data_IF_659103977782
#
_entry.id   IF_659103977782
#
_cell.length_a   1.000
_cell.length_b   1.000
_cell.length_c   1.000
_cell.angle_alpha   90.00
_cell.angle_beta   90.00
_cell.angle_gamma   90.00
#
_symmetry.space_group_name_H-M   'P 1'
#
loop_
_entity.id
_entity.type
_entity.pdbx_description
1 polymer ?
#
# COMPACT_ATOMS: atom_id res chain seq x y z
N UNK A 1 -45.84 -18.78 50.89
CA UNK A 1 -44.33 -18.60 49.84
C UNK A 1 -44.99 -18.65 48.24
N UNK A 2 -45.51 -17.29 48.32
CA UNK A 2 -46.35 -17.47 46.50
C UNK A 2 -45.31 -17.22 45.47
N UNK A 3 -44.67 -18.04 44.78
CA UNK A 3 -43.68 -18.39 44.05
C UNK A 3 -44.45 -16.98 43.25
N UNK A 4 -43.53 -16.02 42.54
CA UNK A 4 -44.25 -14.90 41.60
C UNK A 4 -43.82 -15.63 40.30
N UNK A 5 -44.54 -16.25 39.19
CA UNK A 5 -44.34 -16.40 38.14
C UNK A 5 -43.83 -15.40 37.02
N UNK A 6 -42.46 -15.37 36.75
CA UNK A 6 -41.80 -15.13 35.94
C UNK A 6 -42.46 -14.93 34.35
N UNK A 7 -42.97 -13.47 34.01
CA UNK A 7 -44.14 -13.84 32.59
C UNK A 7 -42.72 -14.38 31.36
N UNK A 8 -42.83 -15.57 30.71
CA UNK A 8 -42.47 -15.97 29.59
C UNK A 8 -42.24 -15.67 28.49
N UNK A 9 -42.87 -14.28 28.27
CA UNK A 9 -43.08 -13.74 27.07
C UNK A 9 -42.13 -12.26 26.99
N UNK A 10 -42.01 -12.54 25.77
CA UNK A 10 -41.15 -10.97 25.13
C UNK A 10 -42.09 -9.92 25.52
N UNK A 11 -41.75 -9.02 25.75
CA UNK A 11 -42.60 -7.49 25.98
C UNK A 11 -42.69 -6.74 24.73
N UNK A 12 -43.47 -5.79 24.22
CA UNK A 12 -43.01 -5.21 22.76
C UNK A 12 -42.50 -4.77 22.70
N UNK A 13 -41.62 -3.67 23.57
CA UNK A 13 -40.26 -3.28 23.55
C UNK A 13 -39.14 -4.30 23.46
N UNK A 14 -39.11 -4.98 24.16
CA UNK A 14 -38.36 -6.16 23.40
C UNK A 14 -38.54 -6.65 21.91
N UNK A 15 -39.70 -7.28 21.41
CA UNK A 15 -39.95 -7.83 20.39
C UNK A 15 -39.31 -6.12 19.30
N UNK A 16 -39.63 -5.01 19.42
CA UNK A 16 -39.05 -4.30 18.35
C UNK A 16 -37.42 -3.75 18.62
N UNK A 17 -37.07 -4.26 19.66
CA UNK A 17 -35.68 -4.11 19.74
C UNK A 17 -34.41 -5.24 19.07
N UNK A 18 -35.50 -6.63 19.46
CA UNK A 18 -34.81 -7.78 18.59
C UNK A 18 -34.83 -7.56 16.76
N UNK A 19 -36.29 -7.24 16.81
CA UNK A 19 -36.15 -6.92 15.24
C UNK A 19 -35.91 -5.36 14.73
N UNK A 20 -35.73 -4.67 15.00
CA UNK A 20 -34.55 -3.79 14.82
C UNK A 20 -33.17 -4.24 14.54
N UNK A 21 -32.18 -4.99 16.03
CA UNK A 21 -30.93 -5.65 15.86
C UNK A 21 -31.27 -7.13 14.30
N UNK A 22 -32.83 -7.46 14.19
CA UNK A 22 -32.09 -8.59 13.03
C UNK A 22 -32.17 -7.58 11.66
N UNK A 23 -33.03 -6.50 11.53
CA UNK A 23 -33.27 -5.39 10.72
C UNK A 23 -31.95 -5.01 10.43
N UNK A 24 -30.78 -4.35 11.21
CA UNK A 24 -29.82 -3.90 11.10
C UNK A 24 -28.67 -4.89 10.48
N UNK A 25 -28.66 -6.10 11.30
CA UNK A 25 -27.64 -6.96 10.84
C UNK A 25 -28.01 -7.70 9.36
N UNK A 26 -28.77 -7.38 9.15
CA UNK A 26 -29.39 -8.30 7.18
C UNK A 26 -29.61 -6.30 7.22
N UNK A 27 -29.40 -5.55 7.27
CA UNK A 27 -28.92 -4.36 6.41
C UNK A 27 -27.18 -4.03 5.79
N UNK A 28 -26.52 -4.71 7.44
CA UNK A 28 -25.00 -4.39 6.99
C UNK A 28 -24.54 -5.16 6.20
N UNK A 29 -25.32 -7.02 6.23
CA UNK A 29 -25.13 -7.82 5.56
C UNK A 29 -25.37 -7.37 3.65
N UNK A 30 -26.42 -7.28 3.48
CA UNK A 30 -26.60 -6.29 2.48
C UNK A 30 -25.63 -5.34 1.48
N UNK A 31 -25.14 -4.35 2.80
CA UNK A 31 -23.89 -3.83 2.29
C UNK A 31 -23.01 -4.23 2.58
N UNK A 32 -22.35 -5.55 2.68
CA UNK A 32 -21.03 -5.98 2.64
C UNK A 32 -21.33 -7.14 1.31
N UNK A 33 -22.50 -7.10 0.69
CA UNK A 33 -22.79 -7.75 -0.73
C UNK A 33 -22.37 -6.72 -1.95
N UNK A 34 -23.00 -5.13 -1.72
CA UNK A 34 -22.85 -4.18 -2.57
C UNK A 34 -21.47 -4.12 -2.58
N UNK A 35 -21.08 -3.91 -1.45
CA UNK A 35 -19.28 -3.38 -1.94
C UNK A 35 -18.57 -4.58 -1.74
N UNK A 36 -18.54 -5.88 -1.95
CA UNK A 36 -18.22 -6.45 -2.55
C UNK A 36 -18.35 -6.64 -4.05
N UNK A 37 -19.58 -6.71 -4.62
CA UNK A 37 -19.73 -6.25 -6.39
C UNK A 37 -19.01 -5.13 -6.45
N UNK A 38 -18.90 -3.63 -6.01
CA UNK A 38 -17.61 -3.15 -6.05
C UNK A 38 -16.30 -3.09 -6.08
N UNK A 39 -16.27 -3.83 -5.43
CA UNK A 39 -14.73 -4.89 -5.18
C UNK A 39 -14.28 -5.37 -6.59
N UNK A 40 -15.11 -6.10 -6.66
CA UNK A 40 -14.81 -7.14 -7.53
C UNK A 40 -14.53 -6.40 -9.62
N UNK A 41 -15.44 -5.15 -9.52
CA UNK A 41 -15.65 -3.94 -10.66
C UNK A 41 -14.34 -3.35 -10.60
N UNK A 42 -13.73 -2.94 -9.78
CA UNK A 42 -12.44 -2.14 -9.66
C UNK A 42 -11.04 -3.52 -9.88
N UNK A 43 -11.43 -4.39 -9.26
CA UNK A 43 -10.40 -5.24 -9.36
C UNK A 43 -10.55 -5.63 -10.56
N UNK A 44 -11.38 -6.15 -11.94
CA UNK A 44 -11.59 -6.01 -13.15
C UNK A 44 -11.39 -4.66 -14.07
N UNK A 45 -12.04 -3.25 -13.62
CA UNK A 45 -11.05 -2.59 -14.23
C UNK A 45 -9.84 -1.91 -14.04
N UNK A 46 -8.83 -2.46 -12.76
CA UNK A 46 -7.56 -2.31 -12.83
C UNK A 46 -6.99 -3.36 -13.69
N UNK A 47 -7.39 -4.73 -13.75
CA UNK A 47 -6.73 -5.50 -14.51
C UNK A 47 -6.77 -5.02 -15.93
N UNK A 48 -8.06 -5.00 -16.82
CA UNK A 48 -8.06 -4.30 -17.95
C UNK A 48 -7.20 -3.43 -18.39
N UNK A 49 -7.21 -2.71 -17.56
CA UNK A 49 -5.87 -1.16 -17.56
C UNK A 49 -4.45 -1.79 -17.58
N UNK A 50 -3.94 -2.55 -16.60
CA UNK A 50 -2.80 -3.61 -16.56
C UNK A 50 -2.50 -4.23 -17.93
N UNK A 51 -3.32 -4.98 -18.58
CA UNK A 51 -3.81 -5.66 -19.64
C UNK A 51 -3.34 -4.71 -21.19
N UNK A 52 -3.60 -3.68 -21.23
CA UNK A 52 -3.33 -2.44 -21.83
C UNK A 52 -1.93 -2.13 -22.38
N UNK A 53 -1.92 -2.29 -23.52
CA UNK A 53 -0.42 -1.79 -24.25
C UNK A 53 0.38 -0.47 -23.21
N UNK A 54 1.39 -0.27 -23.24
CA UNK A 54 1.88 0.45 -22.30
C UNK A 54 2.02 2.42 -22.89
N UNK A 55 1.22 3.07 -21.96
CA UNK A 55 1.13 4.30 -22.79
C UNK A 55 2.80 5.27 -22.59
N UNK A 56 2.95 6.04 -23.86
CA UNK A 56 3.80 6.81 -23.31
C UNK A 56 3.95 8.30 -23.07
N UNK A 57 2.22 8.65 -23.18
CA UNK A 57 2.10 9.80 -21.66
C UNK A 57 1.75 9.87 -20.85
N UNK A 58 2.01 10.66 -19.88
CA UNK A 58 2.00 10.93 -18.28
C UNK A 58 0.97 10.85 -17.94
N UNK A 59 -0.19 11.48 -18.49
CA UNK A 59 -1.74 11.61 -17.57
C UNK A 59 -2.51 10.31 -17.27
N UNK A 60 -2.19 10.10 -16.36
CA UNK A 60 -3.27 8.96 -15.92
C UNK A 60 -4.57 9.06 -15.31
N UNK A 61 -5.37 10.32 -15.45
CA UNK A 61 -6.56 10.35 -15.13
C UNK A 61 -7.63 10.03 -15.25
N UNK A 62 -7.64 9.05 -16.28
CA UNK A 62 -8.75 8.03 -16.55
C UNK A 62 -8.05 6.60 -16.41
N UNK A 63 -6.74 6.25 -16.63
CA UNK A 63 -6.27 5.57 -16.90
C UNK A 63 -5.11 5.19 -15.61
N UNK A 64 -5.49 5.26 -14.17
CA UNK A 64 -4.21 5.03 -13.06
C UNK A 64 -3.47 3.93 -13.24
N UNK A 65 -4.35 2.81 -13.36
CA UNK A 65 -3.18 1.82 -13.53
C UNK A 65 -2.90 0.78 -14.91
N UNK A 66 -3.09 1.70 -15.48
CA UNK A 66 -2.28 1.57 -16.84
C UNK A 66 -0.76 1.81 -16.96
N UNK A 67 -0.27 0.54 -17.28
CA UNK A 67 1.11 0.91 -17.63
C UNK A 67 1.82 2.05 -18.65
N UNK A 68 2.59 2.64 -17.95
CA UNK A 68 3.56 3.48 -18.65
C UNK A 68 4.70 3.13 -18.66
N UNK A 69 5.52 3.54 -20.09
CA UNK A 69 6.67 3.63 -20.51
C UNK A 69 7.57 4.84 -20.53
N UNK A 70 8.56 5.29 -19.59
CA UNK A 70 9.03 6.58 -19.26
C UNK A 70 10.19 6.16 -19.65
N UNK A 71 11.10 7.27 -20.25
CA UNK A 71 12.64 7.16 -21.08
C UNK A 71 13.04 8.44 -20.30
N UNK A 72 14.37 8.47 -19.83
CA UNK A 72 14.84 9.43 -19.10
C UNK A 72 16.01 9.07 -18.31
N UNK A 73 16.74 10.23 -17.86
CA UNK A 73 17.70 10.02 -16.80
C UNK A 73 17.40 10.48 -15.09
N UNK A 74 18.36 9.20 -14.59
CA UNK A 74 17.34 9.90 -12.55
C UNK A 74 18.12 10.81 -12.05
N UNK A 75 17.97 11.76 -11.66
CA UNK A 75 18.21 12.50 -10.69
C UNK A 75 18.58 12.36 -9.33
N UNK A 76 19.76 11.30 -9.09
CA UNK A 76 19.98 10.81 -8.46
C UNK A 76 20.56 11.71 -7.20
N UNK A 77 20.87 12.75 -7.64
CA UNK A 77 21.39 13.97 -6.53
C UNK A 77 19.66 14.41 -5.98
N UNK A 78 18.99 14.25 -6.23
CA UNK A 78 17.61 14.13 -5.46
C UNK A 78 16.47 13.25 -4.93
N UNK A 79 17.16 12.04 -4.56
CA UNK A 79 16.88 11.11 -4.59
C UNK A 79 16.11 11.06 -2.94
N UNK A 80 15.67 10.63 -3.01
CA UNK A 80 14.44 10.78 -1.57
C UNK A 80 14.26 8.88 -1.07
N UNK A 81 14.31 8.66 0.58
CA UNK A 81 13.57 7.77 1.06
C UNK A 81 12.12 7.98 1.54
N UNK A 82 11.76 7.15 1.59
CA UNK A 82 9.99 7.17 1.91
C UNK A 82 9.96 5.77 2.91
N UNK A 83 10.17 6.53 4.67
CA UNK A 83 9.64 5.10 5.33
C UNK A 83 9.36 5.59 6.61
N UNK A 84 9.14 4.60 7.93
CA UNK A 84 8.99 3.19 7.51
C UNK A 84 8.33 3.00 6.42
N UNK A 85 8.28 1.47 5.51
CA UNK A 85 7.64 0.70 4.86
C UNK A 85 8.29 -0.64 4.83
N UNK A 86 6.86 -1.62 4.64
CA UNK A 86 7.10 -3.27 4.98
C UNK A 86 7.50 -3.72 3.65
N UNK A 87 8.25 -4.38 3.35
CA UNK A 87 8.75 -5.18 1.86
C UNK A 87 7.15 -5.11 1.10
N UNK A 88 7.63 -5.06 0.01
CA UNK A 88 6.62 -5.33 -1.14
C UNK A 88 5.71 -6.58 -1.22
N UNK A 89 4.26 -6.89 -1.24
CA UNK A 89 3.80 -8.17 -1.81
C UNK A 89 4.85 -8.81 -2.67
N UNK A 90 4.81 -10.24 -2.64
CA UNK A 90 5.14 -10.78 -3.90
C UNK A 90 6.88 -10.72 -4.13
N UNK A 91 7.32 -10.20 -3.46
CA UNK A 91 8.93 -10.21 -3.11
C UNK A 91 9.35 -11.37 -2.49
N UNK A 92 10.18 -12.20 -3.37
CA UNK A 92 10.66 -13.58 -2.94
C UNK A 92 12.31 -12.47 -1.89
N UNK A 93 12.59 -12.69 -0.66
CA UNK A 93 13.51 -12.32 -0.19
C UNK A 93 14.21 -13.19 1.47
N UNK A 94 15.85 -13.31 0.74
CA UNK A 94 16.57 -14.49 1.65
C UNK A 94 17.09 -13.44 2.88
N UNK A 95 15.84 -12.71 3.85
CA UNK A 95 16.47 -12.84 4.91
C UNK A 95 16.65 -13.83 5.57
N UNK A 96 18.10 -13.98 6.16
CA UNK A 96 18.24 -14.69 7.35
C UNK A 96 17.25 -14.87 8.31
N UNK A 97 16.38 -15.65 8.47
CA UNK A 97 15.21 -15.52 9.89
C UNK A 97 13.50 -14.91 9.36
N UNK A 98 14.09 -14.32 7.95
CA UNK A 98 11.88 -14.10 7.59
C UNK A 98 12.25 -14.18 6.09
N UNK A 99 11.32 -15.57 5.63
CA UNK A 99 11.17 -15.40 4.68
C UNK A 99 10.20 -14.63 3.88
N UNK A 100 10.00 -13.47 3.08
CA UNK A 100 9.61 -12.66 2.23
C UNK A 100 7.73 -13.58 1.82
N UNK A 101 7.57 -14.53 1.93
CA UNK A 101 7.01 -15.94 1.59
C UNK A 101 5.93 -15.81 2.71
N UNK A 102 5.15 -14.70 3.23
CA UNK A 102 3.65 -14.43 3.74
C UNK A 102 3.11 -13.72 3.19
N UNK A 103 2.78 -14.24 1.86
CA UNK A 103 1.71 -13.36 0.50
C UNK A 103 0.21 -14.50 0.49
N UNK A 104 0.39 -15.63 0.93
CA UNK A 104 -1.27 -16.54 0.88
C UNK A 104 -1.92 -15.85 1.66
N UNK A 105 -2.52 -14.56 1.12
CA UNK A 105 -4.03 -14.33 1.36
C UNK A 105 -4.33 -14.46 2.93
N UNK A 106 -3.40 -14.21 4.06
CA UNK A 106 -3.92 -14.03 5.50
C UNK A 106 -5.03 -12.95 5.71
N UNK A 107 -6.24 -13.22 5.73
CA UNK A 107 -7.28 -12.53 6.09
C UNK A 107 -7.02 -11.70 7.66
N UNK A 108 -5.96 -11.18 7.95
CA UNK A 108 -6.20 -10.58 9.31
C UNK A 108 -4.68 -9.12 9.08
N UNK A 109 -4.80 -8.71 8.33
CA UNK A 109 -3.85 -7.23 8.17
C UNK A 109 -4.61 -6.53 9.18
N UNK A 110 -5.26 -6.44 10.16
CA UNK A 110 -5.32 -5.35 10.56
C UNK A 110 -4.22 -4.45 11.65
N UNK A 111 -4.69 -3.30 11.52
CA UNK A 111 -3.30 -2.36 11.92
C UNK A 111 -2.87 -2.40 12.90
N UNK A 112 -1.48 -2.92 12.71
CA UNK A 112 -0.54 -3.02 14.25
C UNK A 112 0.79 -3.74 13.51
N UNK A 113 2.46 -2.99 13.63
CA UNK A 113 3.11 -3.81 13.51
C UNK A 113 3.27 -4.92 12.70
N UNK A 114 3.89 -4.57 11.36
CA UNK A 114 3.99 -5.23 10.00
C UNK A 114 5.22 -6.16 10.72
N UNK A 115 5.01 -7.42 11.27
CA UNK A 115 5.91 -8.46 11.48
C UNK A 115 6.66 -8.49 10.60
N UNK A 116 6.89 -7.98 8.91
CA UNK A 116 7.67 -8.46 8.14
C UNK A 116 8.79 -7.24 8.14
N UNK A 117 9.88 -7.38 7.07
CA UNK A 117 11.12 -6.57 7.36
C UNK A 117 10.51 -4.76 6.97
N UNK A 118 11.52 -4.47 7.97
CA UNK A 118 11.37 -2.78 7.13
C UNK A 118 12.42 -1.95 6.66
N UNK A 119 12.08 -1.61 5.94
CA UNK A 119 12.98 -0.23 4.66
C UNK A 119 11.99 0.94 4.38
N UNK A 120 12.52 1.31 3.43
CA UNK A 120 11.59 2.41 2.40
C UNK A 120 11.80 2.39 1.19
N UNK A 121 10.73 3.16 0.33
CA UNK A 121 11.09 3.40 -0.86
C UNK A 121 12.02 4.42 -1.10
N UNK A 122 12.62 3.71 -2.39
CA UNK A 122 13.42 4.81 -3.08
C UNK A 122 12.68 5.34 -4.01
N UNK A 123 12.83 6.92 -3.73
CA UNK A 123 12.21 8.00 -5.17
C UNK A 123 13.09 8.73 -5.71
N UNK A 124 13.13 8.38 -7.00
CA UNK A 124 14.39 9.54 -7.68
C UNK A 124 13.50 9.94 -9.04
N UNK A 125 14.02 11.50 -9.08
CA UNK A 125 13.42 12.13 -10.26
C UNK A 125 14.10 11.40 -11.29
N UNK A 126 13.00 11.80 -12.38
CA UNK A 126 13.10 10.54 -13.67
C UNK A 126 13.45 12.27 -14.31
N UNK A 127 14.49 13.01 -15.15
CA UNK A 127 14.28 13.63 -16.07
C UNK A 127 13.54 13.19 -17.49
N UNK A 128 13.00 13.41 -17.96
CA UNK A 128 12.47 12.67 -19.21
C UNK A 128 13.68 13.36 -20.65
N UNK A 129 13.69 12.23 -21.33
CA UNK A 129 14.11 12.56 -22.73
C UNK A 129 13.60 13.31 -23.79
N UNK A 130 12.10 13.02 -23.85
CA UNK A 130 11.52 13.72 -24.36
C UNK A 130 11.44 15.40 -24.70
N UNK A 131 12.13 16.43 -25.58
CA UNK A 131 12.02 16.81 -26.60
C UNK A 131 11.58 18.75 -26.41
N UNK A 132 11.20 18.71 -25.10
CA UNK A 132 10.32 20.05 -25.08
C UNK A 132 11.73 20.84 -24.42
N UNK A 133 11.57 22.18 -24.66
CA UNK A 133 12.31 23.45 -23.41
C UNK A 133 12.07 23.20 -22.31
N UNK A 134 11.33 22.92 -21.82
CA UNK A 134 10.83 22.60 -20.16
C UNK A 134 11.39 20.78 -20.36
N UNK A 135 12.46 20.20 -19.98
CA UNK A 135 12.69 19.15 -19.75
C UNK A 135 11.59 18.48 -18.16
N UNK A 136 10.20 17.96 -18.41
CA UNK A 136 9.20 17.51 -17.77
C UNK A 136 9.96 16.57 -16.84
N UNK A 137 9.93 16.41 -15.28
CA UNK A 137 10.37 15.45 -14.40
C UNK A 137 9.07 14.75 -14.37
N UNK A 138 9.79 13.68 -13.54
CA UNK A 138 8.60 12.77 -13.01
C UNK A 138 9.04 12.07 -11.80
N UNK A 139 8.17 11.98 -10.75
CA UNK A 139 8.70 11.11 -9.66
C UNK A 139 8.42 9.24 -9.10
N UNK A 140 9.93 8.73 -9.93
CA UNK A 140 9.69 7.32 -10.02
C UNK A 140 10.07 6.58 -8.54
N UNK A 141 8.71 5.74 -8.05
CA UNK A 141 9.65 5.05 -7.02
C UNK A 141 10.27 3.97 -7.08
N UNK A 142 10.91 4.15 -7.18
CA UNK A 142 12.06 2.55 -7.81
C UNK A 142 12.10 1.37 -6.88
N UNK A 143 11.12 1.49 -6.14
CA UNK A 143 11.11 0.12 -5.26
C UNK A 143 11.55 0.26 -3.83
N UNK A 144 11.73 -1.07 -2.76
CA UNK A 144 11.91 -1.16 -1.58
C UNK A 144 13.59 -1.46 -1.50
N UNK A 145 13.96 -0.74 -0.19
CA UNK A 145 15.49 -0.81 -0.01
C UNK A 145 15.44 -1.26 1.82
N UNK A 146 15.91 -2.49 2.25
CA UNK A 146 15.54 -2.91 3.61
C UNK A 146 16.49 -1.96 4.46
N UNK A 147 15.96 -1.88 5.85
CA UNK A 147 16.34 -0.63 6.80
C UNK A 147 17.85 -0.58 6.74
N UNK A 148 18.67 -2.12 7.06
CA UNK A 148 19.48 -2.21 7.11
C UNK A 148 20.79 -1.92 6.32
N UNK A 149 20.53 -1.43 5.07
CA UNK A 149 21.31 -1.01 3.56
C UNK A 149 21.12 0.23 3.82
N UNK A 150 20.33 1.00 4.64
CA UNK A 150 20.14 2.41 4.45
C UNK A 150 21.47 3.17 5.30
N UNK A 151 22.41 3.81 4.95
CA UNK A 151 23.31 4.24 5.74
C UNK A 151 22.67 5.38 6.55
N UNK A 152 22.85 5.04 7.97
CA UNK A 152 22.17 5.92 9.17
C UNK A 152 20.67 5.39 9.35
N UNK A 153 20.12 4.11 8.38
CA UNK A 153 19.23 3.70 9.33
C UNK A 153 18.76 3.29 10.36
N UNK A 154 19.99 2.99 10.90
CA UNK A 154 19.93 2.29 12.56
C UNK A 154 20.25 3.63 13.72
N UNK A 155 20.12 5.17 12.97
CA UNK A 155 20.15 5.81 13.79
C UNK A 155 18.57 6.71 14.37
N UNK A 156 18.77 6.77 15.83
CA UNK A 156 17.16 6.96 16.12
C UNK A 156 16.93 8.42 15.56
N UNK A 157 15.81 8.98 15.79
CA UNK A 157 15.08 10.28 15.64
C UNK A 157 15.82 11.30 16.29
N UNK A 158 16.73 11.98 16.06
CA UNK A 158 17.28 12.86 16.88
C UNK A 158 17.23 14.32 16.48
N UNK A 159 16.15 15.16 17.37
CA UNK A 159 15.77 16.23 17.63
C UNK A 159 16.86 17.36 17.57
N UNK A 160 17.39 17.37 16.70
CA UNK A 160 19.03 18.55 16.93
C UNK A 160 18.96 19.36 15.82
N UNK A 161 18.60 21.39 16.76
CA UNK A 161 19.59 22.41 16.16
C UNK A 161 19.00 23.05 14.99
N UNK A 162 18.79 24.48 14.92
CA UNK A 162 18.45 25.16 13.65
C UNK A 162 19.08 24.86 12.75
N UNK A 163 19.09 24.43 11.42
CA UNK A 163 18.98 24.45 10.03
C UNK A 163 19.86 25.36 9.40
N UNK A 164 21.12 25.19 8.80
CA UNK A 164 22.15 26.39 8.24
C UNK A 164 22.30 25.79 6.94
N UNK A 165 21.61 26.33 5.63
CA UNK A 165 21.81 25.50 3.84
C UNK A 165 23.25 25.34 3.81
N UNK A 166 24.23 26.58 4.44
CA UNK A 166 26.00 25.78 4.27
C UNK A 166 26.17 24.84 5.30
N UNK A 167 25.62 24.15 6.42
CA UNK A 167 25.87 22.59 6.71
C UNK A 167 25.82 21.75 6.10
N UNK A 168 24.01 22.41 5.31
CA UNK A 168 23.29 20.40 4.39
C UNK A 168 24.44 20.40 3.12
N UNK A 169 25.02 21.02 2.41
CA UNK A 169 26.17 21.47 1.42
C UNK A 169 27.33 21.04 2.01
N UNK A 170 28.17 21.08 3.17
CA UNK A 170 29.21 20.66 3.62
C UNK A 170 29.64 19.31 4.43
N UNK A 171 28.16 18.45 4.48
CA UNK A 171 28.05 17.32 5.21
C UNK A 171 27.72 16.01 3.93
N UNK A 172 28.08 16.50 2.81
CA UNK A 172 27.97 15.37 1.69
C UNK A 172 29.03 14.48 1.37
N UNK A 173 29.69 13.83 2.53
CA UNK A 173 30.90 12.92 2.25
C UNK A 173 30.25 11.37 2.36
N UNK A 174 29.94 11.12 1.09
CA UNK A 174 29.25 10.33 0.27
C UNK A 174 29.42 8.44 1.04
N UNK A 175 28.75 7.56 1.77
CA UNK A 175 28.66 6.05 1.61
C UNK A 175 27.89 6.13 0.73
N UNK A 176 28.24 5.23 -0.42
CA UNK A 176 27.78 5.29 -1.70
C UNK A 176 26.48 4.31 -0.95
N UNK A 177 25.27 4.59 -1.82
CA UNK A 177 24.03 4.10 -1.46
C UNK A 177 24.70 1.89 -1.80
N UNK A 178 24.06 1.44 -0.61
CA UNK A 178 24.19 -0.33 -1.03
C UNK A 178 23.15 -0.70 -2.32
N UNK A 179 22.37 0.21 -3.37
CA UNK A 179 21.57 -0.29 -3.59
C UNK A 179 21.90 0.10 -5.59
N UNK A 180 21.62 -0.47 -6.45
CA UNK A 180 22.09 0.07 -7.85
C UNK A 180 21.03 1.50 -7.94
N UNK A 181 21.99 2.59 -8.70
CA UNK A 181 21.60 3.83 -9.61
C UNK A 181 22.57 3.69 -10.93
N UNK A 182 21.36 3.37 -11.85
CA UNK A 182 21.60 3.53 -13.36
C UNK A 182 21.73 4.72 -13.42
N UNK A 183 23.10 5.09 -14.37
CA UNK A 183 23.50 6.06 -15.14
C UNK A 183 23.32 6.55 -16.29
N UNK A 184 22.68 7.76 -16.59
CA UNK A 184 22.48 7.49 -18.59
C UNK A 184 21.30 7.83 -18.72
N UNK A 185 20.59 7.50 -20.20
CA UNK A 185 18.82 7.32 -20.20
C UNK A 185 18.43 5.79 -19.91
N UNK A 186 17.30 5.78 -19.42
CA UNK A 186 17.19 4.39 -19.09
C UNK A 186 15.33 4.22 -19.23
N UNK A 187 14.66 3.22 -19.56
CA UNK A 187 13.47 2.89 -19.78
C UNK A 187 12.96 2.08 -18.84
N UNK A 188 11.70 3.02 -18.16
CA UNK A 188 11.05 2.19 -16.71
C UNK A 188 9.64 2.21 -17.22
N UNK A 189 9.07 0.92 -16.90
CA UNK A 189 7.79 0.45 -17.27
C UNK A 189 6.96 0.86 -16.08
N UNK A 190 6.48 1.97 -15.34
CA UNK A 190 5.47 2.44 -14.07
C UNK A 190 3.84 2.17 -14.47
N UNK A 191 3.48 2.72 -13.16
CA UNK A 191 2.09 2.91 -13.13
C UNK A 191 1.89 3.75 -11.66
N UNK A 192 1.21 4.65 -12.44
CA UNK A 192 0.49 5.94 -11.47
C UNK A 192 0.25 5.81 -9.99
N UNK A 193 1.11 6.52 -9.12
CA UNK A 193 0.99 6.46 -7.80
C UNK A 193 0.63 7.57 -7.17
N UNK A 194 0.04 8.10 -5.80
CA UNK A 194 -0.58 8.91 -5.27
C UNK A 194 0.18 9.51 -4.19
N UNK A 195 -0.02 11.05 -3.94
CA UNK A 195 0.89 11.44 -2.32
C UNK A 195 -0.29 10.49 -1.37
N UNK A 196 0.00 11.04 -0.34
CA UNK A 196 -0.13 10.80 0.85
C UNK A 196 -0.31 11.65 1.79
N UNK A 197 -1.49 11.60 2.26
CA UNK A 197 -1.68 12.69 3.76
C UNK A 197 -0.96 11.93 4.97
N UNK A 198 -0.31 13.06 5.58
CA UNK A 198 0.05 12.66 7.20
C UNK A 198 -1.29 11.93 8.16
N UNK A 199 -0.84 10.81 8.82
CA UNK A 199 -1.98 10.18 9.81
C UNK A 199 -1.64 11.44 11.36
N UNK A 200 -2.48 11.69 11.99
CA UNK A 200 -2.36 12.41 13.23
C UNK A 200 -1.03 11.67 14.22
N UNK A 201 -0.96 10.85 14.11
CA UNK A 201 0.81 10.38 15.58
C UNK A 201 1.74 10.11 14.33
N UNK A 202 1.99 10.85 13.23
CA UNK A 202 3.00 10.98 12.13
C UNK A 202 3.43 11.98 12.83
N UNK A 203 5.30 11.89 12.54
CA UNK A 203 5.75 12.92 12.89
C UNK A 203 5.82 13.82 11.87
N UNK A 204 6.84 15.03 12.08
CA UNK A 204 6.84 16.10 10.99
C UNK A 204 7.96 15.36 10.40
N UNK A 205 8.64 15.75 8.88
CA UNK A 205 9.85 15.79 8.26
C UNK A 205 10.76 16.28 8.72
N UNK A 206 12.40 15.29 9.02
CA UNK A 206 13.06 15.78 9.43
C UNK A 206 13.94 16.45 8.06
N UNK A 207 14.22 17.52 7.54
CA UNK A 207 14.74 17.56 6.27
C UNK A 207 15.95 18.25 6.51
N UNK A 208 16.79 17.93 7.49
CA UNK A 208 18.17 17.86 7.63
C UNK A 208 18.56 16.43 7.96
N UNK A 209 18.07 15.12 7.70
CA UNK A 209 18.42 14.14 7.91
C UNK A 209 19.24 13.88 5.96
N UNK A 210 20.34 13.02 6.58
CA UNK A 210 20.93 12.71 5.33
C UNK A 210 20.81 11.16 5.46
N UNK A 211 21.16 10.20 4.13
CA UNK A 211 20.38 10.46 3.54
C UNK A 211 19.08 11.49 4.06
N UNK A 212 17.81 11.76 2.67
CA UNK A 212 16.34 12.61 3.09
C UNK A 212 15.62 11.35 3.17
N UNK A 213 14.97 11.50 4.68
CA UNK A 213 14.08 10.37 4.91
C UNK A 213 12.56 11.10 5.14
N UNK A 214 11.57 10.89 4.46
CA UNK A 214 10.10 11.82 4.81
C UNK A 214 9.77 10.43 5.36
N UNK A 215 8.49 10.37 6.09
CA UNK A 215 7.44 9.67 6.74
C UNK A 215 6.49 9.20 5.57
N UNK A 216 6.08 10.42 4.78
CA UNK A 216 4.97 9.52 4.02
C UNK A 216 5.21 10.09 2.62
N UNK A 217 4.58 10.11 1.82
CA UNK A 217 4.89 10.72 0.04
C UNK A 217 4.08 11.81 0.09
N UNK A 218 4.83 13.01 0.66
CA UNK A 218 4.48 14.24 0.55
C UNK A 218 4.87 15.10 -0.77
N UNK A 219 3.64 15.27 -1.50
CA UNK A 219 3.89 16.09 -2.97
C UNK A 219 4.54 17.16 -2.49
N UNK A 220 4.48 18.06 -1.84
CA UNK A 220 5.04 19.68 -1.74
C UNK A 220 6.02 19.43 -1.20
N UNK A 221 6.33 18.45 -0.51
CA UNK A 221 7.90 17.97 -0.58
C UNK A 221 8.82 17.67 -1.76
N UNK A 222 8.13 17.14 -2.47
CA UNK A 222 8.71 16.63 -3.59
C UNK A 222 8.80 17.47 -4.33
N UNK A 223 7.69 18.36 -4.59
CA UNK A 223 7.85 20.04 -5.74
C UNK A 223 8.78 20.34 -5.10
N UNK A 224 9.23 20.70 -4.34
CA UNK A 224 10.09 21.15 -3.37
C UNK A 224 11.50 21.42 -4.13
N UNK A 225 11.56 19.40 -3.79
CA UNK A 225 12.83 18.93 -3.88
C UNK A 225 13.55 19.03 -5.38
N UNK A 226 12.36 19.00 -6.12
CA UNK A 226 12.61 18.81 -7.67
C UNK A 226 12.73 20.40 -8.42
N UNK A 227 12.54 21.56 -7.38
CA UNK A 227 12.58 22.51 -7.96
C UNK A 227 12.09 23.24 -9.35
N UNK A 228 10.38 22.61 -8.98
CA UNK A 228 9.56 22.32 -10.00
C UNK A 228 8.49 23.34 -9.64
N UNK A 229 7.73 24.27 -10.51
CA UNK A 229 6.39 24.92 -10.27
C UNK A 229 5.18 23.97 -10.54
N UNK A 230 5.23 23.12 -11.23
CA UNK A 230 4.34 22.09 -11.85
C UNK A 230 3.62 21.33 -10.75
N UNK A 231 3.28 20.26 -10.99
CA UNK A 231 1.83 19.37 -9.90
C UNK A 231 2.62 18.13 -10.72
N UNK A 232 3.54 17.16 -9.59
CA UNK A 232 4.26 15.84 -9.40
C UNK A 232 3.25 15.22 -9.93
N UNK A 233 4.27 14.66 -10.91
CA UNK A 233 3.70 12.94 -11.52
C UNK A 233 4.39 11.88 -10.69
N UNK A 234 3.48 11.27 -9.81
CA UNK A 234 4.32 10.11 -9.37
C UNK A 234 4.05 9.01 -9.79
N UNK A 235 5.49 8.40 -9.68
CA UNK A 235 4.76 6.59 -10.31
C UNK A 235 5.65 5.38 -9.77
N UNK A 236 5.03 4.37 -9.90
CA UNK A 236 5.69 3.25 -9.18
C UNK A 236 6.55 2.31 -10.19
N UNK A 237 7.62 2.22 -10.39
CA UNK A 237 8.12 1.50 -11.48
C UNK A 237 8.03 -0.15 -10.32
N UNK A 238 7.91 -0.90 -11.65
CA UNK A 238 7.11 -2.45 -11.73
C UNK A 238 8.17 -3.30 -12.61
N UNK A 239 7.74 -4.67 -11.76
CA UNK A 239 8.29 -5.94 -12.51
C UNK A 239 7.37 -5.86 -13.59
N UNK A 240 7.96 -6.08 -14.94
CA UNK A 240 6.52 -7.11 -16.07
C UNK A 240 7.14 -8.32 -15.35
N UNK A 241 6.07 -9.42 -15.47
CA UNK A 241 6.37 -10.59 -15.75
C UNK A 241 7.17 -11.44 -16.65
N UNK A 242 8.11 -11.78 -16.19
CA UNK A 242 9.07 -12.86 -16.93
C UNK A 242 8.06 -13.95 -17.20
N UNK A 243 8.16 -14.68 -18.04
CA UNK A 243 7.30 -15.86 -18.68
C UNK A 243 7.31 -16.94 -17.70
N UNK A 244 6.48 -17.90 -17.17
CA UNK A 244 6.45 -18.98 -16.20
C UNK A 244 7.74 -19.76 -16.20
N UNK A 245 8.16 -19.86 -17.82
CA UNK A 245 9.57 -20.80 -17.61
C UNK A 245 10.74 -20.09 -17.13
N UNK A 246 10.80 -18.57 -16.82
CA UNK A 246 11.97 -17.43 -16.47
C UNK A 246 11.61 -18.50 -14.87
N UNK A 247 11.04 -17.90 -14.04
CA UNK A 247 10.42 -18.25 -12.78
C UNK A 247 11.04 -19.54 -12.08
N UNK A 248 10.93 -20.66 -12.79
CA UNK A 248 11.20 -22.00 -12.06
C UNK A 248 13.02 -21.94 -12.11
N UNK A 249 13.50 -21.61 -13.66
CA UNK A 249 14.95 -21.36 -13.37
C UNK A 249 15.52 -20.32 -12.33
N UNK A 250 15.29 -18.84 -11.93
CA UNK A 250 15.38 -18.59 -11.04
C UNK A 250 14.98 -19.11 -9.33
N UNK A 251 14.13 -19.97 -9.11
CA UNK A 251 13.94 -20.69 -7.83
C UNK A 251 14.92 -21.97 -7.74
N UNK A 252 15.47 -22.33 -8.46
CA UNK A 252 16.62 -23.25 -8.30
C UNK A 252 17.89 -22.82 -7.98
N UNK A 253 18.19 -21.73 -8.25
CA UNK A 253 19.44 -20.67 -8.66
C UNK A 253 20.11 -20.34 -6.64
N UNK A 254 20.69 -21.14 -6.18
CA UNK A 254 21.79 -20.95 -5.10
C UNK A 254 21.53 -19.22 -4.88
N UNK A 255 21.12 -18.89 -3.13
CA UNK A 255 21.84 -18.09 -3.03
C UNK A 255 21.46 -16.25 -3.44
N UNK A 256 21.21 -15.81 -4.40
CA UNK A 256 21.75 -15.19 -5.54
C UNK A 256 21.54 -13.96 -5.19
N UNK A 257 22.41 -12.70 -5.53
CA UNK A 257 22.62 -11.67 -4.98
C UNK A 257 21.46 -10.75 -5.43
N UNK A 258 20.67 -10.42 -4.14
CA UNK A 258 19.41 -9.76 -4.32
C UNK A 258 19.86 -8.26 -4.60
N UNK A 259 19.54 -7.87 -5.66
CA UNK A 259 19.37 -6.39 -6.36
C UNK A 259 18.46 -5.62 -5.35
N UNK A 260 18.99 -4.93 -5.26
CA UNK A 260 18.28 -3.37 -4.50
C UNK A 260 18.27 -2.17 -5.45
N UNK A 261 16.93 -1.68 -5.40
CA UNK A 261 15.46 -1.78 -4.83
C UNK A 261 14.71 -2.73 -5.14
N UNK A 262 14.05 -3.07 -4.14
CA UNK A 262 13.14 -4.40 -5.05
C UNK A 262 11.92 -3.65 -5.20
N UNK A 263 11.29 -4.05 -6.71
CA UNK A 263 10.51 -3.44 -7.27
C UNK A 263 9.04 -4.65 -7.01
N UNK A 264 7.62 -4.32 -6.87
CA UNK A 264 6.74 -5.23 -6.74
C UNK A 264 6.78 -5.55 -8.38
N UNK A 265 6.10 -6.93 -8.49
CA UNK A 265 5.16 -7.57 -9.40
C UNK A 265 3.91 -6.49 -9.90
N UNK A 266 3.77 -6.51 -11.60
CA UNK A 266 2.78 -5.74 -11.83
C UNK A 266 1.64 -5.94 -11.14
N UNK A 267 1.28 -7.33 -11.22
CA UNK A 267 0.25 -7.69 -10.53
C UNK A 267 0.10 -7.47 -8.97
N UNK A 268 0.51 -7.05 -8.25
CA UNK A 268 0.53 -6.70 -6.69
C UNK A 268 0.55 -4.99 -6.23
N UNK A 269 0.41 -4.12 -7.77
CA UNK A 269 0.43 -3.01 -7.58
C UNK A 269 -1.13 -2.47 -7.31
N UNK A 270 -1.44 -1.99 -6.85
CA UNK A 270 -2.64 -1.03 -6.21
C UNK A 270 -3.84 -2.56 -5.83
N UNK A 271 -2.77 -3.07 -5.48
CA UNK A 271 -3.60 -4.42 -4.51
C UNK A 271 -4.72 -3.64 -3.44
N UNK A 272 -5.80 -4.17 -2.83
CA UNK A 272 -6.35 -3.85 -2.40
C UNK A 272 -6.00 -4.66 -0.73
N UNK A 273 -6.13 -3.94 0.27
CA UNK A 273 -6.16 -4.29 1.36
C UNK A 273 -7.32 -4.84 2.13
N UNK A 274 -8.46 -4.22 1.84
CA UNK A 274 -9.83 -5.04 2.39
C UNK A 274 -10.09 -6.29 0.40
N UNK A 275 -9.73 -7.19 1.04
CA UNK A 275 -10.22 -7.84 -0.33
C UNK A 275 -11.48 -8.60 -0.73
N UNK A 276 -12.07 -9.44 -1.71
CA UNK A 276 -13.14 -9.41 -1.82
C UNK A 276 -13.51 -10.95 -0.64
N UNK A 277 -12.72 -11.68 -0.55
CA UNK A 277 -12.66 -12.55 1.00
C UNK A 277 -13.66 -12.22 2.43
N UNK A 278 -13.16 -10.91 2.49
CA UNK A 278 -12.93 -10.39 3.64
C UNK A 278 -14.27 -9.83 3.47
N UNK A 279 -14.74 -9.07 2.65
CA UNK A 279 -16.41 -8.77 2.84
C UNK A 279 -17.14 -9.90 2.67
N UNK A 280 -17.41 -10.79 1.58
CA UNK A 280 -17.79 -12.43 1.39
C UNK A 280 -17.80 -12.79 3.72
N UNK A 281 -16.80 -12.95 4.14
CA UNK A 281 -16.76 -12.99 5.73
C UNK A 281 -17.26 -12.25 6.30
N UNK A 282 -17.78 -11.20 6.00
CA UNK A 282 -18.53 -10.00 6.45
C UNK A 282 -19.78 -10.36 6.82
N UNK A 283 -20.40 -10.73 5.38
CA UNK A 283 -21.69 -11.08 4.92
C UNK A 283 -21.87 -12.10 5.70
N UNK A 284 -21.40 -13.23 5.27
CA UNK A 284 -21.73 -14.28 5.96
C UNK A 284 -21.75 -14.21 7.70
N UNK A 285 -20.98 -12.83 7.96
CA UNK A 285 -21.22 -13.23 9.84
C UNK A 285 -23.24 -12.20 9.73
N UNK A 286 -22.92 -10.92 8.99
CA UNK A 286 -24.12 -10.92 9.59
C UNK A 286 -25.20 -10.89 9.42
N UNK A 287 -25.72 -11.88 8.02
CA UNK A 287 -26.76 -12.69 7.99
C UNK A 287 -26.86 -13.91 8.57
N UNK A 288 -25.66 -14.07 9.30
CA UNK A 288 -25.90 -15.56 10.44
C UNK A 288 -26.40 -14.41 11.38
N UNK A 289 -26.14 -13.63 11.57
CA UNK A 289 -26.46 -13.13 13.08
C UNK A 289 -28.13 -12.63 13.10
N UNK A 290 -28.15 -11.89 11.95
CA UNK A 290 -29.73 -11.89 11.84
C UNK A 290 -30.65 -12.80 11.94
N UNK A 291 -29.99 -14.07 11.01
CA UNK A 291 -30.94 -15.28 10.54
C UNK A 291 -30.73 -16.12 12.14
N UNK A 292 -29.57 -15.50 13.02
CA UNK A 292 -29.73 -16.64 14.61
C UNK A 292 -30.69 -15.60 15.27
N UNK A 293 -30.33 -14.44 15.32
CA UNK A 293 -31.78 -13.41 16.14
C UNK A 293 -33.02 -13.59 15.30
N UNK A 294 -33.60 -14.13 14.42
CA UNK A 294 -34.94 -14.12 13.98
C UNK A 294 -35.00 -15.51 14.40
N UNK A 295 -34.32 -16.52 14.54
CA UNK A 295 -34.65 -18.00 15.20
C UNK A 295 -35.03 -17.65 16.84
N UNK A 296 -34.22 -17.28 17.24
CA UNK A 296 -33.96 -17.18 18.98
C UNK A 296 -35.74 -16.49 19.13
N UNK A 297 -35.66 -15.04 18.61
CA UNK A 297 -37.34 -14.10 18.19
C UNK A 297 -38.44 -15.12 18.49
N UNK A 298 -38.21 -16.02 17.46
CA UNK A 298 -39.10 -16.85 16.89
C UNK A 298 -39.56 -18.06 18.43
N UNK A 299 -38.31 -18.83 18.36
CA UNK A 299 -38.30 -19.43 19.53
C UNK A 299 -38.93 -18.77 21.05
N UNK A 300 -38.52 -17.96 21.10
CA UNK A 300 -39.19 -16.94 22.53
C UNK A 300 -40.33 -16.85 22.73
N UNK A 301 -41.22 -16.48 21.52
CA UNK A 301 -42.34 -16.31 21.26
C UNK A 301 -43.23 -17.27 21.53
N UNK A 302 -43.18 -18.27 20.32
CA UNK A 302 -43.48 -20.00 20.46
C UNK A 302 -43.37 -20.61 21.83
N UNK A 303 -42.08 -20.45 22.76
CA UNK A 303 -41.92 -21.36 23.93
C UNK A 303 -43.35 -20.81 24.77
N UNK A 304 -44.10 -19.65 24.84
CA UNK A 304 -44.77 -18.80 26.30
C UNK A 304 -46.43 -19.46 25.56
N UNK A 305 -46.60 -20.19 24.37
CA UNK A 305 -47.72 -20.84 24.24
C UNK A 305 -47.97 -22.65 24.50
N UNK A 306 -48.07 -22.98 25.64
CA UNK A 306 -48.03 -24.13 26.03
C UNK A 306 -48.60 -24.20 27.83
#
# INVERSE_FOLDING_TARGET
>A
MTASSVPNHLSTSGKVFFASLCAGTFGLGVWQVERLVEKLQLIDERQAQLDMEPATHLDASQQPYRRRLLRGSFRHDKEVLIGPRGAPPGVYMSVQGLSAMSGKSSSNQQQGMSSGPQGYHVLTPLELADGTADRQMVWVNRGWVPKNIVPGGEQPYRRQGAVEAAKIQQGLSTIPPKWTRPTGAVQVTAVQAQVEKPKFITPEHDYSRRPLQLFWLDGLALQAIAESNEETYLMTQVLEEEKEEETEKHQQGSQANIEYPLRPPITSVGDFRTTPAIHVGYAATWFGLSAAGVYMTRKLITKGRF
#
